data_IF_711718136821
#
_entry.id   IF_711718136821
#
_cell.length_a   1.000
_cell.length_b   1.000
_cell.length_c   1.000
_cell.angle_alpha   90.00
_cell.angle_beta   90.00
_cell.angle_gamma   90.00
#
_symmetry.space_group_name_H-M   'P 1'
#
loop_
_entity.id
_entity.type
_entity.pdbx_description
1 polymer ?
#
# COMPACT_ATOMS: atom_id res chain seq x y z
N UNK A 1 -10.06 22.47 24.58
CA UNK A 1 -8.45 22.20 23.88
C UNK A 1 -7.84 23.25 25.04
N UNK A 2 -6.59 21.95 25.22
CA UNK A 2 -5.85 22.17 26.19
C UNK A 2 -4.30 22.91 25.74
N UNK A 3 -4.17 24.21 26.23
CA UNK A 3 -2.58 24.90 25.28
C UNK A 3 -1.61 24.13 26.14
N UNK A 4 -1.12 23.85 25.05
CA UNK A 4 0.22 23.16 25.09
C UNK A 4 0.87 23.50 25.94
N UNK A 5 1.77 23.31 27.65
CA UNK A 5 2.63 24.03 28.08
C UNK A 5 4.00 24.23 27.91
N UNK A 6 4.14 23.67 26.59
CA UNK A 6 5.33 23.06 26.28
C UNK A 6 5.75 24.08 25.14
N UNK A 7 6.59 24.53 24.68
CA UNK A 7 7.51 25.20 23.32
C UNK A 7 7.28 23.85 22.19
N UNK A 8 7.10 24.40 20.66
CA UNK A 8 6.93 23.69 19.97
C UNK A 8 8.12 22.84 19.42
N UNK A 9 8.58 21.96 19.49
CA UNK A 9 9.56 21.50 19.48
C UNK A 9 10.00 21.30 17.63
N UNK A 10 9.06 21.46 16.50
CA UNK A 10 9.31 21.87 14.90
C UNK A 10 8.18 23.18 14.79
N UNK A 11 8.15 23.53 14.14
CA UNK A 11 7.26 24.54 13.56
C UNK A 11 6.21 24.45 12.74
N UNK A 12 5.15 24.92 13.06
CA UNK A 12 4.09 24.78 12.63
C UNK A 12 3.88 24.18 11.43
N UNK A 13 3.92 25.36 10.44
CA UNK A 13 3.85 24.89 8.91
C UNK A 13 4.58 23.51 8.52
N UNK A 14 5.95 23.65 9.54
CA UNK A 14 6.37 21.93 8.82
C UNK A 14 5.29 20.91 9.29
N UNK A 15 5.14 20.99 10.85
CA UNK A 15 4.11 20.14 11.36
C UNK A 15 2.81 19.76 9.91
N UNK A 16 2.10 21.08 9.49
CA UNK A 16 0.85 21.09 8.79
C UNK A 16 1.29 20.00 7.70
N UNK A 17 2.59 20.28 6.93
CA UNK A 17 2.84 19.76 5.87
C UNK A 17 2.61 18.16 6.00
N UNK A 18 3.62 18.04 6.86
CA UNK A 18 3.64 16.30 7.06
C UNK A 18 2.03 15.67 7.11
N UNK A 19 1.53 16.52 8.35
CA UNK A 19 -0.02 15.96 8.46
C UNK A 19 -0.77 15.92 7.08
N UNK A 20 -0.18 17.03 6.12
CA UNK A 20 -0.90 16.61 5.33
C UNK A 20 -0.89 15.75 4.17
N UNK A 21 0.57 15.68 4.19
CA UNK A 21 1.43 14.43 3.34
C UNK A 21 0.82 12.70 3.82
N UNK A 22 0.39 12.69 5.07
CA UNK A 22 0.17 11.46 5.61
C UNK A 22 -1.41 11.46 5.13
N UNK A 23 -2.37 12.11 5.27
CA UNK A 23 -3.04 12.28 4.62
C UNK A 23 -3.51 11.65 3.71
N UNK A 24 -3.12 12.55 2.61
CA UNK A 24 -2.92 12.01 1.21
C UNK A 24 -1.96 10.45 0.95
N UNK A 25 -0.97 10.10 1.71
CA UNK A 25 -0.26 8.51 1.71
C UNK A 25 -1.70 7.57 2.18
N UNK A 26 -2.59 7.25 1.40
CA UNK A 26 -3.61 6.10 1.36
C UNK A 26 -2.64 4.91 1.42
N UNK A 27 -1.43 4.70 1.08
CA UNK A 27 -0.65 3.18 1.25
C UNK A 27 -0.42 2.95 2.70
N UNK A 28 -1.41 1.66 2.99
CA UNK A 28 -1.56 0.98 4.14
C UNK A 28 0.03 0.91 4.25
N UNK A 29 1.20 1.30 5.72
CA UNK A 29 2.54 0.43 5.74
C UNK A 29 2.36 -0.74 5.69
N UNK A 30 3.01 -1.57 4.66
CA UNK A 30 2.89 -2.61 4.12
C UNK A 30 4.66 -2.63 4.94
N UNK A 31 4.99 -3.64 6.14
CA UNK A 31 6.28 -3.74 6.75
C UNK A 31 7.27 -4.17 5.46
N UNK A 32 8.10 -3.57 5.56
CA UNK A 32 9.31 -3.42 4.58
C UNK A 32 10.09 -5.09 4.46
N UNK A 33 9.00 -6.08 3.63
CA UNK A 33 9.62 -7.32 2.85
C UNK A 33 9.98 -6.86 1.51
N UNK A 34 11.01 -7.50 1.58
CA UNK A 34 11.99 -8.15 0.04
C UNK A 34 10.35 -7.41 -0.94
N UNK A 35 11.00 -6.57 -1.71
CA UNK A 35 9.90 -5.98 -2.76
C UNK A 35 9.61 -7.01 -4.04
N UNK A 36 9.23 -7.86 -4.10
CA UNK A 36 8.96 -9.12 -4.80
C UNK A 36 8.46 -8.48 -5.81
N UNK A 37 7.41 -7.53 -5.76
CA UNK A 37 6.45 -7.29 -6.87
C UNK A 37 5.94 -5.38 -6.99
N UNK A 38 7.03 -5.18 -7.54
CA UNK A 38 7.51 -3.68 -8.38
C UNK A 38 6.39 -3.20 -8.48
N UNK A 39 5.35 -3.57 -9.12
CA UNK A 39 3.97 -2.93 -9.27
C UNK A 39 2.80 -2.81 -8.59
N UNK A 40 3.14 -3.57 -7.32
CA UNK A 40 2.12 -3.32 -6.18
C UNK A 40 1.22 -2.21 -5.65
N UNK A 41 0.16 -2.17 -5.95
CA UNK A 41 -0.77 -1.05 -5.82
C UNK A 41 -0.84 0.31 -7.19
N UNK A 42 0.20 0.23 -8.51
CA UNK A 42 -0.36 0.51 -9.79
C UNK A 42 -1.48 -0.28 -10.53
N UNK A 43 -1.54 -1.45 -10.29
CA UNK A 43 -1.82 -2.50 -11.23
C UNK A 43 -3.40 -2.13 -10.68
N UNK A 44 -4.43 -2.69 -11.94
CA UNK A 44 -6.19 -2.70 -11.21
C UNK A 44 -6.30 -3.76 -12.28
N UNK A 45 -7.43 -4.39 -11.52
CA UNK A 45 -8.10 -5.21 -12.90
C UNK A 45 -8.64 -4.32 -13.60
N UNK A 46 -8.67 -5.01 -14.81
CA UNK A 46 -9.48 -4.60 -15.81
C UNK A 46 -11.38 -4.52 -15.51
N UNK A 47 -11.63 -5.74 -15.02
CA UNK A 47 -12.58 -6.18 -15.16
C UNK A 47 -13.67 -5.56 -13.64
N UNK A 48 -13.00 -5.83 -12.56
CA UNK A 48 -13.78 -5.28 -10.67
C UNK A 48 -13.01 -4.28 -10.52
N UNK A 49 -11.93 -3.82 -11.17
CA UNK A 49 -11.40 -1.96 -11.04
C UNK A 49 -10.34 -2.33 -9.28
N UNK A 50 -10.50 -3.34 -8.73
CA UNK A 50 -9.74 -3.40 -7.49
C UNK A 50 -8.35 -4.05 -7.75
N UNK A 51 -7.16 -2.96 -6.84
CA UNK A 51 -5.83 -3.30 -6.83
C UNK A 51 -4.92 -4.86 -7.13
N UNK A 52 -4.59 -4.95 -8.05
CA UNK A 52 -3.70 -6.93 -8.61
C UNK A 52 -2.77 -6.63 -7.23
N UNK A 53 -2.69 -7.65 -6.75
CA UNK A 53 -1.78 -8.13 -5.24
C UNK A 53 -0.69 -9.26 -6.21
N UNK A 54 0.42 -9.39 -5.43
CA UNK A 54 1.55 -10.97 -5.86
C UNK A 54 0.74 -12.15 -5.33
N UNK A 55 1.25 -12.83 -6.15
CA UNK A 55 1.29 -13.99 -5.77
C UNK A 55 2.61 -14.54 -6.57
N UNK A 56 3.16 -16.05 -5.90
CA UNK A 56 3.68 -16.84 -6.61
C UNK A 56 3.94 -18.38 -6.04
N UNK A 57 4.45 -18.82 -7.65
CA UNK A 57 4.36 -20.13 -7.58
C UNK A 57 5.60 -20.36 -7.29
N UNK A 58 6.25 -21.37 -6.58
CA UNK A 58 7.86 -22.53 -6.27
C UNK A 58 7.81 -23.59 -7.46
N UNK A 59 8.69 -23.58 -8.31
CA UNK A 59 8.78 -25.07 -9.38
C UNK A 59 9.99 -25.33 -9.18
N UNK A 60 10.36 -26.09 -8.74
CA UNK A 60 12.20 -26.90 -9.39
C UNK A 60 13.32 -25.78 -8.34
N UNK A 61 12.83 -25.23 -7.40
CA UNK A 61 13.94 -24.00 -6.75
C UNK A 61 13.39 -22.84 -7.39
N UNK A 62 12.94 -22.07 -8.63
CA UNK A 62 12.61 -21.36 -8.49
C UNK A 62 11.54 -20.60 -8.43
N UNK A 63 11.35 -19.78 -8.09
CA UNK A 63 9.91 -19.08 -7.41
C UNK A 63 9.46 -17.95 -8.35
N UNK A 64 8.66 -18.10 -9.14
CA UNK A 64 7.89 -17.27 -10.32
C UNK A 64 6.75 -16.17 -9.62
N UNK A 65 6.69 -14.99 -9.99
CA UNK A 65 5.90 -14.04 -9.21
C UNK A 65 5.00 -13.68 -10.57
N UNK A 66 3.37 -13.20 -9.69
CA UNK A 66 2.48 -13.11 -10.81
C UNK A 66 1.93 -12.09 -10.09
N UNK A 67 0.84 -11.59 -10.71
CA UNK A 67 0.24 -10.20 -10.59
C UNK A 67 -0.87 -10.59 -10.78
N UNK A 68 -2.35 -10.75 -10.02
CA UNK A 68 -3.51 -11.73 -9.94
C UNK A 68 -4.18 -10.77 -9.10
N UNK A 69 -5.72 -10.65 -9.27
CA UNK A 69 -6.96 -10.03 -8.93
C UNK A 69 -7.29 -10.15 -7.47
N UNK A 70 -6.98 -9.18 -6.87
CA UNK A 70 -7.18 -9.57 -4.88
C UNK A 70 -8.99 -10.21 -5.27
N UNK A 71 -9.50 -9.24 -5.92
CA UNK A 71 -11.08 -10.26 -5.79
C UNK A 71 -11.33 -11.58 -6.07
N UNK A 72 -10.67 -12.17 -7.16
CA UNK A 72 -10.25 -13.53 -7.43
C UNK A 72 -9.70 -14.20 -6.95
N UNK A 73 -8.53 -13.84 -6.15
CA UNK A 73 -8.12 -14.66 -5.40
C UNK A 73 -8.71 -14.71 -3.74
N UNK A 74 -9.33 -13.60 -3.41
CA UNK A 74 -10.56 -14.07 -1.91
C UNK A 74 -11.76 -14.98 -2.74
N UNK A 75 -11.79 -15.81 -3.78
CA UNK A 75 -12.88 -16.26 -4.17
C UNK A 75 -14.09 -15.60 -4.61
N UNK A 76 -14.32 -14.20 -4.69
CA UNK A 76 -15.42 -13.47 -4.94
C UNK A 76 -15.33 -13.21 -6.49
N UNK A 77 -16.53 -13.26 -6.90
CA UNK A 77 -16.91 -12.71 -8.30
C UNK A 77 -16.30 -11.68 -8.90
N UNK A 78 -14.96 -11.88 -9.62
CA UNK A 78 -14.41 -10.38 -10.55
C UNK A 78 -15.31 -10.57 -11.93
N UNK A 79 -16.09 -10.36 -12.49
CA UNK A 79 -16.93 -10.20 -13.35
C UNK A 79 -16.89 -8.45 -14.21
#
# INVERSE_FOLDING_TARGET
MYSGEQPAIVDRALWERVQQQFKMDTRRRVRPRKVEALLSGLLYCAQCGERMGNSYTSRQGRRHLYYVCRTKRADAKCQ
#
